data_IF_061809621335
#
_entry.id   IF_061809621335
#
_cell.length_a   1.000
_cell.length_b   1.000
_cell.length_c   1.000
_cell.angle_alpha   90.00
_cell.angle_beta   90.00
_cell.angle_gamma   90.00
#
_symmetry.space_group_name_H-M   'P 1'
#
loop_
_entity.id
_entity.type
_entity.pdbx_description
1 polymer ?
#
# COMPACT_ATOMS: atom_id res chain seq x y z
N UNK A 1 -23.23 13.32 6.55
CA UNK A 1 -23.08 14.43 5.51
C UNK A 1 -22.17 13.64 4.91
N UNK A 2 -22.36 13.63 3.59
CA UNK A 2 -21.49 12.93 1.98
C UNK A 2 -20.09 13.88 2.29
N UNK A 3 -19.13 13.81 2.93
CA UNK A 3 -17.80 14.47 2.68
C UNK A 3 -17.30 14.21 1.31
N UNK A 4 -17.20 15.57 0.45
CA UNK A 4 -16.80 15.73 -0.62
C UNK A 4 -15.04 15.26 -0.71
N UNK A 5 -15.00 13.41 -1.10
CA UNK A 5 -13.96 13.04 -1.17
C UNK A 5 -12.79 13.53 -2.23
N UNK A 6 -12.93 14.71 -3.24
CA UNK A 6 -11.68 15.14 -3.64
C UNK A 6 -10.67 15.97 -3.12
N UNK A 7 -11.59 16.60 -2.29
CA UNK A 7 -10.23 17.85 -1.81
C UNK A 7 -9.38 16.98 -0.83
N UNK A 8 -10.00 15.97 0.12
CA UNK A 8 -9.34 15.41 1.14
C UNK A 8 -7.87 14.78 0.59
N UNK A 9 -7.78 14.67 -0.68
CA UNK A 9 -6.46 13.87 -1.36
C UNK A 9 -5.86 14.86 -1.54
N UNK A 10 -6.00 16.74 -1.81
CA UNK A 10 -4.88 17.78 -2.32
C UNK A 10 -4.03 18.08 -1.21
N UNK A 11 -4.25 17.78 0.17
CA UNK A 11 -3.86 18.38 1.63
C UNK A 11 -4.02 17.32 1.94
N UNK A 12 -2.92 16.19 2.23
CA UNK A 12 -2.78 14.92 3.60
C UNK A 12 -2.25 15.48 4.20
N UNK A 13 -3.12 15.83 5.62
CA UNK A 13 -2.95 15.69 6.90
C UNK A 13 -2.74 13.87 7.60
N UNK A 14 -1.65 13.58 6.99
CA UNK A 14 -1.38 12.03 7.47
C UNK A 14 -1.82 11.79 9.33
N UNK A 15 -1.32 12.74 10.04
CA UNK A 15 -1.39 12.16 11.66
C UNK A 15 -2.86 12.72 11.85
N UNK A 16 -3.93 12.67 11.19
CA UNK A 16 -5.38 12.78 11.64
C UNK A 16 -5.89 11.60 10.66
N UNK A 17 -5.88 11.08 9.81
CA UNK A 17 -5.90 10.10 9.33
C UNK A 17 -5.35 8.48 10.18
N UNK A 18 -4.48 8.61 10.62
CA UNK A 18 -3.86 8.09 11.69
C UNK A 18 -4.49 8.06 12.99
N UNK A 19 -5.02 8.79 13.67
CA UNK A 19 -5.81 9.13 14.88
C UNK A 19 -7.04 8.26 14.45
N UNK A 20 -7.81 8.81 13.71
CA UNK A 20 -8.90 8.29 13.16
C UNK A 20 -9.12 6.55 13.05
N UNK A 21 -7.63 6.20 12.31
CA UNK A 21 -7.67 5.22 12.13
C UNK A 21 -7.78 4.08 13.45
N UNK A 22 -7.18 4.66 14.33
CA UNK A 22 -6.83 4.01 15.93
C UNK A 22 -7.66 3.96 17.07
N UNK A 23 -8.58 5.35 16.59
CA UNK A 23 -10.12 5.31 17.56
C UNK A 23 -11.19 4.30 16.74
N UNK A 24 -11.32 4.33 15.51
CA UNK A 24 -12.32 3.25 14.77
C UNK A 24 -11.96 1.66 14.97
N UNK A 25 -10.52 1.63 15.36
CA UNK A 25 -10.07 -0.36 15.89
C UNK A 25 -10.14 0.23 17.40
N UNK A 26 -10.25 1.33 18.50
CA UNK A 26 -10.06 1.18 19.72
C UNK A 26 -8.55 1.01 20.31
N UNK A 27 -7.87 0.65 19.46
CA UNK A 27 -6.44 0.28 19.94
C UNK A 27 -5.78 0.89 20.94
N UNK A 28 -5.57 0.26 21.72
CA UNK A 28 -4.96 0.85 23.42
C UNK A 28 -3.52 1.59 22.89
N UNK A 29 -3.48 3.28 23.55
CA UNK A 29 -2.04 3.18 23.03
C UNK A 29 -0.98 2.59 23.68
N UNK A 30 -0.27 2.05 24.59
CA UNK A 30 0.63 1.06 24.93
C UNK A 30 0.25 -0.24 24.19
N UNK A 31 -0.58 -0.75 22.96
CA UNK A 31 -0.11 -1.77 22.21
C UNK A 31 0.12 -0.54 21.09
N UNK A 32 -0.06 0.07 20.67
CA UNK A 32 0.87 1.43 19.67
C UNK A 32 1.90 1.72 20.33
N UNK A 33 2.39 2.17 21.35
CA UNK A 33 3.47 2.82 21.65
C UNK A 33 4.37 1.73 22.14
N UNK A 34 4.07 -0.63 22.27
CA UNK A 34 5.18 -1.08 22.17
C UNK A 34 5.69 -1.61 20.41
N UNK A 35 4.74 -1.59 19.33
CA UNK A 35 4.76 -1.94 18.65
C UNK A 35 5.46 -0.96 17.48
N UNK A 36 5.29 0.62 17.69
CA UNK A 36 5.93 1.74 16.88
C UNK A 36 7.55 1.89 18.11
N UNK A 37 7.49 1.26 19.10
CA UNK A 37 8.82 1.38 19.80
C UNK A 37 8.76 3.07 20.16
N UNK A 38 7.83 3.54 20.28
CA UNK A 38 7.79 5.20 20.71
C UNK A 38 6.95 5.30 22.00
N UNK A 39 7.04 6.73 22.35
CA UNK A 39 6.37 7.08 23.82
C UNK A 39 5.04 7.74 23.10
N UNK A 40 4.43 8.16 24.16
CA UNK A 40 2.62 8.25 23.99
C UNK A 40 3.35 9.96 23.51
N UNK A 41 3.95 10.56 24.13
CA UNK A 41 3.85 12.19 23.66
C UNK A 41 4.52 11.90 21.92
N UNK A 42 4.87 11.35 21.69
CA UNK A 42 5.90 10.38 20.48
C UNK A 42 4.62 10.61 19.13
N UNK A 43 3.78 9.39 19.61
CA UNK A 43 2.47 9.17 19.26
C UNK A 43 1.42 10.39 19.05
N UNK A 44 0.92 11.19 19.96
CA UNK A 44 0.71 12.39 20.00
C UNK A 44 1.04 13.50 19.04
N UNK A 45 2.40 13.48 18.85
CA UNK A 45 2.94 14.75 18.16
C UNK A 45 2.82 13.96 16.56
N UNK A 46 2.82 13.05 16.30
CA UNK A 46 2.29 11.87 15.10
C UNK A 46 0.82 12.21 14.79
N UNK A 47 0.03 12.49 15.44
CA UNK A 47 -1.16 12.71 15.18
C UNK A 47 -1.26 14.51 14.84
N UNK A 48 -0.62 15.12 15.04
CA UNK A 48 -0.21 16.77 14.69
C UNK A 48 0.15 16.75 13.81
N UNK A 49 0.90 15.84 13.35
CA UNK A 49 1.82 16.03 12.12
C UNK A 49 0.99 15.88 10.47
N UNK A 50 1.45 17.15 9.78
CA UNK A 50 0.63 16.98 8.28
C UNK A 50 1.60 15.57 7.72
N UNK A 51 3.26 15.14 7.98
CA UNK A 51 3.61 14.35 7.22
C UNK A 51 4.60 13.87 8.49
N UNK A 52 4.76 12.30 7.90
CA UNK A 52 5.47 11.34 8.73
C UNK A 52 6.45 10.14 7.91
N UNK A 53 7.38 10.29 8.47
CA UNK A 53 8.66 9.42 7.85
C UNK A 53 7.97 8.14 7.41
N UNK A 54 8.61 7.89 6.14
CA UNK A 54 7.82 6.88 5.12
C UNK A 54 8.13 5.54 6.00
N UNK A 55 9.62 5.16 6.51
CA UNK A 55 9.52 4.08 7.47
C UNK A 55 8.31 4.14 8.54
N UNK A 56 8.45 4.80 9.30
CA UNK A 56 7.44 5.09 10.43
C UNK A 56 6.12 4.76 9.87
N UNK A 57 5.33 5.73 8.54
CA UNK A 57 4.28 5.23 7.91
C UNK A 57 4.02 3.73 7.60
N UNK A 58 4.76 3.29 7.06
CA UNK A 58 4.88 1.69 6.57
C UNK A 58 4.83 0.92 8.02
N UNK A 59 4.83 1.18 9.52
CA UNK A 59 4.90 0.29 10.15
C UNK A 59 3.41 0.66 11.04
N UNK A 60 3.01 2.15 10.66
CA UNK A 60 1.74 2.21 11.19
C UNK A 60 0.73 1.77 10.15
N UNK A 61 0.99 1.50 8.95
CA UNK A 61 0.76 0.37 7.69
C UNK A 61 0.09 -1.09 8.35
N UNK A 62 0.92 -1.20 9.15
CA UNK A 62 1.15 -2.97 9.57
C UNK A 62 0.12 -3.16 10.80
N UNK A 63 0.15 -1.61 11.71
CA UNK A 63 -0.13 -1.76 12.93
C UNK A 63 -1.97 -1.66 12.90
N UNK A 64 -2.40 -0.68 12.09
CA UNK A 64 -3.87 -0.39 11.35
C UNK A 64 -4.58 -1.00 10.44
N UNK A 65 -3.35 -1.81 10.16
CA UNK A 65 -4.32 -3.18 8.75
C UNK A 65 -4.49 -1.76 7.60
N UNK A 66 -4.02 -0.85 7.50
CA UNK A 66 -4.54 0.41 6.44
C UNK A 66 -3.19 0.78 5.52
N UNK A 67 -3.45 0.85 4.41
CA UNK A 67 -2.58 1.06 3.48
C UNK A 67 -2.42 2.76 3.09
N UNK A 68 -1.91 3.14 4.11
CA UNK A 68 -2.12 4.99 4.12
C UNK A 68 -1.09 5.82 2.76
N UNK A 69 -0.42 4.56 2.53
CA UNK A 69 0.36 5.40 1.04
C UNK A 69 -0.69 5.68 -0.10
N UNK A 70 -1.75 5.12 -0.53
CA UNK A 70 -2.69 5.49 -0.89
C UNK A 70 -3.39 6.27 -0.78
N UNK A 71 -2.97 7.03 -0.06
CA UNK A 71 -3.60 8.84 0.26
C UNK A 71 -3.33 9.69 -0.94
N UNK A 72 -1.35 9.23 -0.86
CA UNK A 72 -0.65 10.10 -1.73
C UNK A 72 -0.38 9.28 -3.14
N UNK A 73 -0.43 8.03 -3.50
CA UNK A 73 -1.25 7.48 -4.53
C UNK A 73 -1.99 7.86 -5.07
N UNK A 74 -3.32 8.54 -4.51
CA UNK A 74 -4.65 8.71 -5.14
C UNK A 74 -4.33 10.89 -5.71
N UNK A 75 -3.54 11.78 -4.64
CA UNK A 75 -3.47 12.47 -4.91
C UNK A 75 -2.48 12.44 -6.49
N UNK A 76 -1.53 12.04 -6.55
CA UNK A 76 -0.41 11.55 -7.63
C UNK A 76 -1.65 11.72 -8.81
N UNK A 77 -2.53 10.67 -8.89
CA UNK A 77 -3.17 10.49 -9.86
C UNK A 77 -4.16 11.79 -10.35
N UNK A 78 -4.91 12.32 -9.54
CA UNK A 78 -6.23 13.43 -9.19
C UNK A 78 -5.23 14.72 -9.97
N UNK A 79 -3.97 15.01 -9.63
CA UNK A 79 -3.07 16.21 -9.21
C UNK A 79 -1.69 16.25 -10.12
N UNK A 80 -1.51 14.78 -10.92
CA UNK A 80 -0.73 15.17 -11.75
C UNK A 80 -1.40 15.60 -13.52
N UNK A 81 -0.60 16.96 -13.81
CA UNK A 81 -0.52 16.88 -15.03
C UNK A 81 -0.78 16.30 -15.75
N UNK A 82 -2.21 16.73 -17.20
CA UNK A 82 -1.70 15.52 -18.46
C UNK A 82 -0.76 15.83 -18.90
N UNK A 83 0.45 15.42 -18.62
CA UNK A 83 1.29 15.97 -19.15
C UNK A 83 1.41 15.37 -20.62
N UNK A 84 1.28 15.79 -21.75
CA UNK A 84 1.31 15.37 -22.76
C UNK A 84 2.53 14.13 -23.16
N UNK A 85 2.39 12.84 -22.88
CA UNK A 85 3.08 11.91 -23.30
C UNK A 85 2.22 11.25 -22.57
N UNK A 86 1.28 9.89 -23.13
CA UNK A 86 1.72 8.61 -23.59
C UNK A 86 0.68 8.46 -24.67
N UNK A 87 0.34 8.97 -26.07
CA UNK A 87 -0.18 7.90 -26.73
C UNK A 87 0.40 7.58 -28.38
N UNK A 88 2.05 7.85 -27.76
CA UNK A 88 2.91 7.71 -28.94
C UNK A 88 4.44 6.44 -28.27
N UNK A 89 3.89 6.39 -27.10
CA UNK A 89 5.26 5.44 -26.17
C UNK A 89 4.67 3.76 -25.67
N UNK A 90 3.58 3.55 -26.74
CA UNK A 90 3.96 1.49 -27.14
C UNK A 90 5.01 1.62 -27.17
N UNK A 91 6.10 0.35 -26.47
CA UNK A 91 6.90 -0.18 -27.29
C UNK A 91 8.52 0.51 -26.87
N UNK A 92 9.02 1.39 -25.83
CA UNK A 92 10.29 1.40 -25.88
C UNK A 92 10.55 0.86 -24.75
N UNK A 93 11.16 -0.37 -25.24
CA UNK A 93 12.36 -1.28 -23.97
C UNK A 93 13.42 0.04 -23.25
N UNK A 94 12.87 0.93 -22.23
CA UNK A 94 13.79 1.31 -21.69
C UNK A 94 13.77 0.75 -20.22
N UNK A 95 14.63 0.00 -20.12
CA UNK A 95 15.24 -0.85 -18.70
C UNK A 95 14.98 0.35 -17.89
N UNK A 96 14.00 0.27 -17.08
CA UNK A 96 13.56 0.80 -15.77
C UNK A 96 14.72 0.41 -14.92
N UNK A 97 15.13 0.72 -14.04
CA UNK A 97 15.95 0.56 -13.23
C UNK A 97 14.93 0.35 -11.75
N UNK A 98 13.87 1.38 -12.04
CA UNK A 98 12.82 1.34 -11.12
C UNK A 98 11.31 0.35 -11.87
N UNK A 99 11.02 -0.23 -10.68
CA UNK A 99 9.62 -1.41 -11.04
C UNK A 99 8.76 0.58 -11.40
N UNK A 100 8.11 -0.69 -12.65
CA UNK A 100 7.07 0.34 -13.52
C UNK A 100 5.32 -0.07 -12.52
N UNK A 101 4.89 1.09 -11.75
CA UNK A 101 3.70 0.68 -11.78
C UNK A 101 2.80 0.98 -12.00
N UNK A 102 2.02 0.14 -12.29
CA UNK A 102 0.69 0.48 -13.27
C UNK A 102 -0.28 0.27 -12.11
N UNK A 103 -1.60 1.09 -12.75
CA UNK A 103 -2.82 1.37 -11.96
C UNK A 103 -3.47 -0.14 -11.33
N UNK A 104 -2.70 -1.06 -11.21
CA UNK A 104 -2.75 -2.16 -10.43
C UNK A 104 -1.59 -2.13 -9.34
N UNK A 105 -2.27 -3.17 -8.35
CA UNK A 105 -1.08 -3.00 -6.64
C UNK A 105 -0.23 -3.96 -6.91
N UNK A 106 -0.42 -4.82 -7.93
CA UNK A 106 0.44 -6.20 -7.90
C UNK A 106 1.16 -5.89 -8.97
N UNK A 107 2.52 -5.61 -9.04
CA UNK A 107 3.37 -5.44 -10.25
C UNK A 107 3.97 -6.89 -10.40
N UNK A 108 4.46 -7.17 -12.09
CA UNK A 108 4.66 -8.56 -12.36
C UNK A 108 5.46 -9.10 -11.62
N UNK A 109 6.75 -8.02 -10.78
CA UNK A 109 7.52 -8.51 -10.10
C UNK A 109 7.32 -9.47 -9.26
N UNK A 110 6.07 -8.47 -8.02
CA UNK A 110 5.41 -9.11 -7.31
C UNK A 110 4.93 -10.55 -7.42
N UNK A 111 3.70 -10.71 -8.43
CA UNK A 111 3.51 -11.84 -8.77
C UNK A 111 4.34 -12.86 -9.01
N UNK A 112 5.61 -12.58 -10.22
CA UNK A 112 6.49 -13.78 -9.92
C UNK A 112 7.16 -14.13 -8.73
N UNK A 113 7.25 -13.28 -7.90
CA UNK A 113 7.67 -13.75 -6.34
C UNK A 113 6.86 -14.40 -5.37
N UNK A 114 5.62 -13.86 -5.71
CA UNK A 114 4.60 -15.06 -5.13
C UNK A 114 4.62 -16.32 -5.64
N UNK A 115 4.85 -16.53 -6.72
CA UNK A 115 4.55 -17.87 -6.96
C UNK A 115 5.99 -18.76 -7.53
N UNK A 116 6.99 -17.86 -7.05
CA UNK A 116 8.09 -18.62 -6.83
C UNK A 116 8.02 -19.16 -5.60
N UNK A 117 8.15 -18.08 -4.67
CA UNK A 117 7.59 -18.63 -3.11
C UNK A 117 6.72 -20.37 -2.68
N UNK A 118 5.21 -20.26 -3.99
CA UNK A 118 4.85 -21.64 -4.30
C UNK A 118 5.67 -22.52 -4.38
N UNK A 119 6.24 -22.34 -5.60
CA UNK A 119 7.28 -22.99 -6.48
C UNK A 119 7.96 -23.98 -5.52
N UNK A 120 8.25 -23.21 -4.93
CA UNK A 120 9.63 -23.77 -4.24
C UNK A 120 9.06 -24.45 -2.84
N UNK A 121 7.89 -24.54 -2.77
CA UNK A 121 7.12 -24.73 -1.06
C UNK A 121 7.72 -23.92 0.03
N UNK A 122 8.33 -22.78 -0.23
CA UNK A 122 8.50 -22.14 0.77
C UNK A 122 7.23 -21.34 1.83
N UNK A 123 6.36 -20.93 0.72
CA UNK A 123 5.16 -21.35 1.65
C UNK A 123 3.47 -21.59 0.71
N UNK A 124 2.75 -22.09 1.64
CA UNK A 124 1.71 -22.27 1.01
C UNK A 124 0.37 -21.41 0.61
N UNK A 125 -0.15 -22.05 -0.40
CA UNK A 125 -1.17 -20.70 -1.05
C UNK A 125 -1.71 -19.97 -0.05
N UNK A 126 -2.60 -20.91 1.17
CA UNK A 126 -3.08 -20.25 2.56
C UNK A 126 -2.57 -18.97 3.19
N UNK A 127 -1.15 -19.59 3.23
CA UNK A 127 0.09 -18.15 4.37
C UNK A 127 0.19 -17.06 2.76
N UNK A 128 0.37 -17.12 1.66
CA UNK A 128 0.36 -16.49 0.66
C UNK A 128 -0.98 -15.47 0.69
N UNK A 129 -1.76 -15.65 0.83
CA UNK A 129 -3.34 -15.34 1.15
C UNK A 129 -3.32 -14.46 2.47
N UNK A 130 -2.90 -14.83 3.68
CA UNK A 130 -3.47 -14.79 5.21
C UNK A 130 -2.13 -13.60 5.20
N UNK A 131 -0.68 -13.77 5.17
CA UNK A 131 -0.06 -12.76 5.33
C UNK A 131 0.42 -12.19 4.39
N UNK A 132 0.27 -12.20 2.94
CA UNK A 132 0.37 -10.65 2.12
C UNK A 132 -1.28 -10.21 1.30
N UNK A 133 -2.01 -10.43 2.52
CA UNK A 133 -3.27 -10.25 2.15
C UNK A 133 -3.82 -10.16 0.58
N UNK A 134 -3.51 -11.18 -0.19
CA UNK A 134 -4.01 -11.33 -1.34
C UNK A 134 -5.11 -12.09 -1.72
N UNK A 135 -6.08 -11.49 -2.25
CA UNK A 135 -7.56 -11.99 -2.13
C UNK A 135 -7.20 -13.28 -3.50
N UNK A 136 -8.14 -14.22 -2.46
CA UNK A 136 -8.00 -15.60 -3.00
C UNK A 136 -7.86 -15.98 -4.85
N UNK A 137 -9.06 -15.40 -5.04
CA UNK A 137 -9.23 -15.33 -6.45
C UNK A 137 -8.26 -14.49 -7.45
N UNK A 138 -7.52 -13.80 -7.02
CA UNK A 138 -6.56 -12.79 -7.34
C UNK A 138 -5.10 -14.06 -7.18
N UNK A 139 -5.19 -14.03 -6.55
CA UNK A 139 -3.80 -15.76 -6.46
C UNK A 139 -4.07 -17.28 -7.18
N UNK A 140 -5.14 -17.43 -7.38
CA UNK A 140 -5.85 -18.85 -8.20
C UNK A 140 -5.87 -17.89 -9.42
N UNK A 141 -6.08 -16.65 -10.08
CA UNK A 141 -5.80 -15.70 -11.45
C UNK A 141 -4.26 -16.00 -11.78
N UNK A 142 -3.52 -15.90 -10.88
CA UNK A 142 -2.00 -15.89 -11.02
C UNK A 142 -1.54 -17.21 -11.92
N UNK A 143 -1.96 -18.16 -10.53
CA UNK A 143 -1.68 -19.53 -10.96
C UNK A 143 -2.14 -19.97 -12.07
N UNK A 144 -3.54 -20.06 -12.38
CA UNK A 144 -3.76 -20.12 -13.79
C UNK A 144 -3.21 -19.98 -15.13
N UNK A 145 -2.79 -18.87 -14.76
CA UNK A 145 -2.81 -17.72 -16.17
C UNK A 145 -0.85 -18.21 -16.13
N UNK A 146 -0.09 -18.86 -15.20
CA UNK A 146 1.27 -18.90 -14.86
C UNK A 146 1.21 -20.74 -15.11
N UNK A 147 0.59 -21.49 -14.91
CA UNK A 147 0.24 -22.95 -15.33
C UNK A 147 0.05 -22.58 -17.05
N UNK A 148 -0.86 -21.95 -17.53
CA UNK A 148 -1.72 -22.49 -18.46
C UNK A 148 -0.08 -21.48 -19.96
N UNK A 149 1.34 -21.39 -19.27
CA UNK A 149 2.01 -21.06 -20.23
C UNK A 149 3.53 -21.56 -19.63
N UNK A 150 3.23 -23.01 -19.35
CA UNK A 150 4.55 -23.45 -19.12
C UNK A 150 3.94 -25.05 -19.68
#
# INVERSE_FOLDING_TARGET
>A
MKQNNKENFKHIHIGKYLQARVEDLQIPLDRISNFLNVTDEEIESMYQSESIDSHQLLRWCKLLEYDFFRLYSQHLILYSSPTKKDATASDKKTSHHLPAFRKHIYTKEIIDFMLELINTGQKTRQEIITEYRIPKTTLYKWIAKHTDTN
#
